data_IF_208970265042
#
_entry.id   IF_208970265042
#
_cell.length_a   1.000
_cell.length_b   1.000
_cell.length_c   1.000
_cell.angle_alpha   90.00
_cell.angle_beta   90.00
_cell.angle_gamma   90.00
#
_symmetry.space_group_name_H-M   'P 1'
#
loop_
_entity.id
_entity.type
_entity.pdbx_description
1 polymer ?
#
# COMPACT_ATOMS: atom_id res chain seq x y z
N UNK A 1 -4.92 -35.56 -2.25
CA UNK A 1 -3.71 -34.81 -2.60
C UNK A 1 -3.72 -34.44 -2.10
N UNK A 2 -2.38 -34.36 -0.81
CA UNK A 2 -1.64 -33.50 -0.26
C UNK A 2 -0.50 -32.21 -1.07
N UNK A 3 -1.02 -31.24 -1.66
CA UNK A 3 -0.01 -29.96 -2.36
C UNK A 3 0.98 -30.03 -1.22
N UNK A 4 2.04 -30.37 -1.13
CA UNK A 4 2.87 -29.98 -0.52
C UNK A 4 3.65 -28.46 -1.08
N UNK A 5 3.43 -27.27 0.17
CA UNK A 5 3.78 -26.06 -0.15
C UNK A 5 5.60 -25.96 -0.21
N UNK A 6 5.95 -25.96 -1.66
CA UNK A 6 6.85 -25.40 -1.91
C UNK A 6 7.17 -23.81 -2.08
N UNK A 7 8.10 -23.85 -1.07
CA UNK A 7 8.26 -22.16 -1.22
C UNK A 7 9.02 -21.62 -1.88
N UNK A 8 8.63 -20.57 -3.06
CA UNK A 8 9.17 -20.51 -4.05
C UNK A 8 10.49 -20.21 -4.10
N UNK A 9 11.36 -19.64 -4.91
CA UNK A 9 12.49 -19.19 -4.63
C UNK A 9 12.61 -17.61 -4.48
N UNK A 10 12.45 -16.96 -3.37
CA UNK A 10 13.27 -15.23 -3.04
C UNK A 10 13.37 -15.20 -4.30
N UNK A 11 13.25 -14.12 -4.96
CA UNK A 11 13.56 -13.01 -6.04
C UNK A 11 14.53 -12.22 -5.40
N UNK A 12 15.66 -12.46 -5.82
CA UNK A 12 17.12 -11.75 -5.32
C UNK A 12 16.85 -10.22 -5.29
N UNK A 13 16.21 -10.00 -6.24
CA UNK A 13 15.84 -8.03 -6.31
C UNK A 13 14.93 -7.94 -5.53
N UNK A 14 13.85 -8.96 -4.98
CA UNK A 14 12.99 -8.34 -3.96
C UNK A 14 13.33 -7.38 -2.87
N UNK A 15 12.55 -6.35 -3.01
CA UNK A 15 12.02 -5.57 -1.33
C UNK A 15 11.87 -5.94 -0.13
N UNK A 16 13.16 -6.23 0.59
CA UNK A 16 13.02 -6.36 1.88
C UNK A 16 11.90 -5.60 3.00
N UNK A 17 10.74 -5.66 2.39
CA UNK A 17 9.95 -4.72 3.90
C UNK A 17 10.23 -4.67 5.55
N UNK A 18 10.21 -4.15 6.24
CA UNK A 18 10.16 -3.99 7.36
C UNK A 18 8.82 -4.59 8.13
N UNK A 19 7.84 -3.90 7.61
CA UNK A 19 6.35 -3.99 7.98
C UNK A 19 5.42 -3.93 6.57
N UNK A 20 5.84 -5.16 5.79
CA UNK A 20 5.14 -5.26 4.76
C UNK A 20 3.24 -5.44 4.78
N UNK A 21 2.47 -5.05 4.39
CA UNK A 21 1.20 -5.53 4.53
C UNK A 21 -0.14 -4.66 3.57
N UNK A 22 -1.37 -5.24 3.32
CA UNK A 22 -1.93 -4.80 2.15
C UNK A 22 -2.26 -4.58 0.55
N UNK A 23 -1.32 -6.22 0.60
CA UNK A 23 -1.65 -6.44 -0.85
C UNK A 23 -2.45 -6.34 -1.34
N UNK A 24 -2.92 -5.62 -3.03
CA UNK A 24 -4.10 -5.22 -3.75
C UNK A 24 -3.25 -5.72 -4.96
N UNK A 25 -4.67 -6.51 -5.77
CA UNK A 25 -4.43 -6.89 -7.12
C UNK A 25 -4.86 -5.81 -7.70
N UNK A 26 -4.29 -4.68 -8.57
CA UNK A 26 -4.98 -3.85 -9.44
C UNK A 26 -5.13 -4.34 -11.17
N UNK A 27 -5.98 -5.68 -11.34
CA UNK A 27 -6.35 -5.68 -12.10
C UNK A 27 -6.76 -4.93 -14.00
N UNK A 28 -7.16 -3.51 -13.39
CA UNK A 28 -6.98 -2.72 -14.88
C UNK A 28 -5.42 -2.46 -15.10
N UNK A 29 -4.49 -2.85 -14.41
CA UNK A 29 -3.11 -2.15 -14.62
C UNK A 29 -2.25 -3.37 -14.53
N UNK A 30 -2.72 -4.52 -14.50
CA UNK A 30 -1.91 -6.14 -14.41
C UNK A 30 -0.74 -5.96 -12.95
N UNK A 31 -1.15 -4.91 -12.12
CA UNK A 31 0.30 -4.64 -10.99
C UNK A 31 -0.68 -5.01 -9.57
N UNK A 32 0.42 -5.48 -8.79
CA UNK A 32 0.24 -5.68 -7.36
C UNK A 32 0.85 -4.67 -6.56
N UNK A 33 0.28 -3.53 -5.80
CA UNK A 33 0.59 -2.79 -5.05
C UNK A 33 0.29 -3.46 -3.72
N UNK A 34 1.09 -3.28 -2.82
CA UNK A 34 1.40 -3.14 -1.15
C UNK A 34 2.19 -2.47 -0.78
N UNK A 35 1.87 -1.85 0.74
CA UNK A 35 2.88 -1.20 1.50
C UNK A 35 3.49 -1.49 2.38
N UNK A 36 4.84 -1.08 3.02
CA UNK A 36 5.73 -1.14 4.10
C UNK A 36 5.23 0.35 4.78
N UNK A 37 4.30 -0.38 5.63
CA UNK A 37 3.83 0.90 6.64
C UNK A 37 4.88 1.34 7.99
N UNK A 38 5.81 0.81 7.86
CA UNK A 38 7.24 1.44 8.80
C UNK A 38 7.95 1.91 8.16
N UNK A 39 8.46 1.81 6.62
CA UNK A 39 9.00 2.75 5.86
C UNK A 39 8.42 3.80 5.05
N UNK A 40 6.75 3.58 5.12
CA UNK A 40 6.13 4.87 4.60
C UNK A 40 6.35 4.71 2.60
N UNK A 41 6.05 3.27 2.64
CA UNK A 41 6.27 3.36 0.84
C UNK A 41 5.04 2.27 0.61
N UNK A 42 4.79 2.93 -0.57
CA UNK A 42 4.07 1.70 -1.60
C UNK A 42 4.99 1.71 -2.55
N UNK A 43 4.69 -0.37 -2.62
CA UNK A 43 5.24 -0.62 -3.36
C UNK A 43 4.58 -1.33 -4.55
N UNK A 44 4.97 -1.30 -6.22
CA UNK A 44 4.13 -1.54 -7.10
C UNK A 44 4.82 -2.36 -7.93
N UNK A 45 4.13 -3.98 -7.69
CA UNK A 45 5.29 -4.93 -8.73
C UNK A 45 4.51 -5.42 -9.96
N UNK A 46 4.87 -5.61 -11.20
CA UNK A 46 4.43 -6.07 -12.27
C UNK A 46 3.81 -7.24 -11.99
N UNK A 47 3.06 -8.10 -12.85
CA UNK A 47 2.43 -9.16 -13.37
C UNK A 47 3.53 -10.06 -12.87
N UNK A 48 4.62 -10.06 -13.16
CA UNK A 48 5.80 -11.45 -13.49
C UNK A 48 6.85 -11.08 -12.44
N UNK A 49 6.85 -10.46 -11.48
CA UNK A 49 7.42 -9.78 -10.59
C UNK A 49 9.22 -9.57 -11.01
N UNK A 50 9.32 -8.83 -11.75
CA UNK A 50 10.30 -8.81 -12.36
C UNK A 50 10.70 -7.46 -12.54
N UNK A 51 9.94 -6.31 -12.19
CA UNK A 51 9.84 -4.97 -11.75
C UNK A 51 9.19 -4.88 -11.09
N UNK A 52 10.29 -3.74 -10.35
CA UNK A 52 9.92 -2.97 -8.65
C UNK A 52 9.97 -1.98 -8.65
N UNK A 53 8.79 -1.04 -8.44
CA UNK A 53 8.94 0.65 -8.29
C UNK A 53 8.44 0.79 -6.62
N UNK A 54 9.09 1.56 -5.79
CA UNK A 54 9.10 2.37 -4.20
C UNK A 54 8.90 3.65 -4.95
N UNK A 55 7.64 4.03 -3.97
CA UNK A 55 6.98 5.40 -3.65
C UNK A 55 7.26 5.75 -2.02
N UNK A 56 7.67 6.87 -1.69
CA UNK A 56 7.84 7.05 -0.66
C UNK A 56 6.80 8.10 -0.40
N UNK A 57 6.07 8.08 0.94
CA UNK A 57 5.15 8.93 1.89
C UNK A 57 5.39 9.50 2.67
N UNK A 58 5.95 10.49 2.95
CA UNK A 58 6.34 10.93 4.15
C UNK A 58 5.72 11.33 5.01
N UNK A 59 4.43 11.56 4.95
CA UNK A 59 3.05 11.84 5.67
C UNK A 59 2.91 10.13 6.24
N UNK A 60 3.09 9.20 5.62
CA UNK A 60 3.19 8.12 6.46
C UNK A 60 2.20 7.35 5.10
N UNK A 61 1.73 6.45 5.14
CA UNK A 61 1.19 5.17 4.77
C UNK A 61 0.80 4.05 5.73
N UNK A 62 -0.53 3.93 6.03
CA UNK A 62 -1.31 2.93 6.49
C UNK A 62 -2.17 2.28 6.24
N UNK A 63 -2.66 2.00 4.84
CA UNK A 63 -3.67 1.81 3.75
C UNK A 63 -3.51 2.38 2.64
N UNK A 64 -3.64 1.12 1.77
CA UNK A 64 -4.38 1.20 0.53
C UNK A 64 -5.93 0.50 0.40
N UNK A 65 -6.69 0.84 -1.03
CA UNK A 65 -7.71 -0.17 -1.30
C UNK A 65 -8.10 0.48 -2.68
N UNK A 66 -8.71 0.13 -3.62
CA UNK A 66 -9.08 0.04 -4.37
C UNK A 66 -10.37 0.59 -4.60
N UNK A 67 -10.21 1.58 -5.64
CA UNK A 67 -11.77 2.43 -5.86
C UNK A 67 -12.29 1.93 -7.47
N UNK A 68 -13.55 2.23 -7.76
CA UNK A 68 -14.04 2.04 -9.01
C UNK A 68 -13.89 2.98 -9.95
N UNK A 69 -13.03 3.10 -10.08
CA UNK A 69 -12.36 4.62 -11.09
C UNK A 69 -10.78 4.29 -10.92
N UNK A 70 -9.95 5.19 -11.60
CA UNK A 70 -8.40 5.12 -11.78
C UNK A 70 -7.69 6.00 -10.65
N UNK A 71 -8.41 5.51 -9.29
CA UNK A 71 -7.59 5.94 -8.27
C UNK A 71 -8.16 4.70 -7.66
N UNK A 72 -6.74 5.04 -6.26
CA UNK A 72 -6.95 4.03 -4.84
C UNK A 72 -7.13 5.25 -3.60
N UNK A 73 -7.98 4.46 -2.90
CA UNK A 73 -8.13 4.90 -1.32
C UNK A 73 -7.05 4.80 -0.62
N UNK A 74 -6.35 5.54 0.15
CA UNK A 74 -5.02 5.87 0.99
C UNK A 74 -5.41 6.40 2.00
N UNK A 75 -4.69 5.91 2.88
CA UNK A 75 -4.49 6.32 4.44
C UNK A 75 -3.21 6.66 4.87
N UNK A 76 -2.49 7.63 5.31
CA UNK A 76 -1.89 8.39 6.23
C UNK A 76 -2.66 7.96 7.69
N UNK A 77 -1.50 8.51 8.94
CA UNK A 77 -1.21 8.69 10.44
C UNK A 77 -3.28 8.90 10.42
N UNK A 78 -3.30 10.61 9.94
CA UNK A 78 -4.49 11.08 10.29
C UNK A 78 -5.23 11.69 9.26
N UNK A 79 -4.64 11.48 7.75
CA UNK A 79 -5.85 11.58 6.73
C UNK A 79 -6.30 10.76 5.74
N UNK A 80 -7.14 10.91 5.12
CA UNK A 80 -7.25 9.86 3.76
C UNK A 80 -7.25 10.76 2.52
N UNK A 81 -6.63 10.15 1.50
CA UNK A 81 -5.99 10.45 0.31
C UNK A 81 -7.08 9.54 -0.70
N UNK A 82 -7.29 10.48 -1.80
CA UNK A 82 -7.26 10.25 -3.44
C UNK A 82 -6.47 9.97 -3.97
N UNK A 83 -5.47 8.91 -4.15
CA UNK A 83 -4.35 8.61 -5.00
C UNK A 83 -4.63 8.33 -6.36
N UNK A 84 -3.85 8.95 -7.36
CA UNK A 84 -4.13 8.37 -8.71
C UNK A 84 -3.09 7.05 -9.18
N UNK A 85 -3.67 6.56 -10.40
CA UNK A 85 -3.11 4.76 -10.18
C UNK A 85 -2.23 5.06 -10.63
N UNK A 86 -1.48 6.66 -11.43
CA UNK A 86 -0.16 6.76 -11.71
C UNK A 86 0.84 7.11 -10.25
N UNK A 87 0.06 7.31 -9.15
CA UNK A 87 0.96 7.01 -7.75
C UNK A 87 1.20 8.95 -7.48
N UNK A 88 1.53 9.20 -8.73
CA UNK A 88 2.28 10.81 -8.79
C UNK A 88 1.35 11.74 -8.15
N UNK A 89 0.41 11.79 -8.56
CA UNK A 89 -0.93 12.87 -8.05
C UNK A 89 -1.89 12.08 -7.09
N UNK A 90 -1.94 12.77 -5.77
CA UNK A 90 -2.73 12.71 -4.82
C UNK A 90 -3.58 13.78 -4.10
N UNK A 91 -4.85 13.55 -4.11
CA UNK A 91 -5.70 14.96 -3.54
C UNK A 91 -6.40 14.60 -1.91
N UNK A 92 -6.32 15.38 -1.06
CA UNK A 92 -6.47 15.06 0.21
C UNK A 92 -8.14 15.11 0.44
N UNK A 93 -8.82 13.69 1.03
CA UNK A 93 -10.15 13.45 1.32
C UNK A 93 -10.77 14.36 2.47
N UNK A 94 -10.21 14.07 3.54
CA UNK A 94 -10.08 14.24 4.90
C UNK A 94 -8.97 14.22 5.68
N UNK A 95 -9.13 15.34 6.69
CA UNK A 95 -8.60 15.28 7.92
C UNK A 95 -8.89 14.69 9.18
N UNK A 96 -8.55 13.68 9.93
CA UNK A 96 -9.32 13.05 10.95
C UNK A 96 -8.22 14.12 12.05
N UNK A 97 -9.07 14.57 13.11
CA UNK A 97 -8.30 15.36 14.25
C UNK A 97 -8.78 14.08 15.42
N UNK A 98 -7.61 13.47 15.96
CA UNK A 98 -7.73 13.00 16.86
C UNK A 98 -7.65 13.69 18.15
N UNK A 99 -8.33 12.89 19.17
CA UNK A 99 -8.59 13.67 20.92
C UNK A 99 -7.33 13.52 21.49
N UNK A 100 -6.74 11.91 20.97
CA UNK A 100 -5.65 11.55 21.93
C UNK A 100 -4.79 12.28 20.63
N UNK A 101 -3.57 12.03 21.05
CA UNK A 101 -2.18 12.14 20.49
C UNK A 101 -1.29 10.96 19.89
N UNK A 102 -1.98 10.10 20.40
CA UNK A 102 -1.28 8.62 20.31
C UNK A 102 -2.32 7.73 18.97
N UNK A 103 -3.39 8.27 18.94
CA UNK A 103 -4.18 7.35 18.05
C UNK A 103 -4.15 7.72 16.56
N UNK A 104 -4.36 6.77 15.82
CA UNK A 104 -3.94 6.61 14.86
C UNK A 104 -4.87 6.03 13.70
N UNK A 105 -4.93 6.08 12.31
CA UNK A 105 -5.46 5.64 11.89
C UNK A 105 -5.09 4.22 11.33
N UNK A 106 -4.98 3.03 11.32
CA UNK A 106 -4.64 1.66 10.91
C UNK A 106 -5.39 0.84 10.49
N UNK A 107 -5.38 0.35 9.24
CA UNK A 107 -6.47 -0.71 8.92
C UNK A 107 -7.23 -0.12 8.54
N UNK A 108 -7.61 0.77 7.93
CA UNK A 108 -8.93 1.51 8.19
C UNK A 108 -10.62 1.18 9.33
N UNK A 109 -9.59 1.43 10.93
CA UNK A 109 -10.23 1.63 11.83
C UNK A 109 -9.28 3.31 12.35
N UNK A 110 -9.31 2.80 13.41
CA UNK A 110 -9.03 3.88 14.95
C UNK A 110 -8.35 2.98 15.91
N UNK A 111 -7.15 3.14 15.65
CA UNK A 111 -5.55 2.54 16.97
C UNK A 111 -5.82 3.51 17.74
#
# INVERSE_FOLDING_TARGET
>A
MRVKYEQPLVCNNSYKSILGQRPIWDWRHDKLLWIDIHENKIIETDQNVQRENHYLFPEGVTNILLQDNENYLMSSSDCLFSLHSSISKRQLLTKINFKNKSDRINDADID
#
